data_IF_317341760966
#
_entry.id   IF_317341760966
#
_cell.length_a   1.000
_cell.length_b   1.000
_cell.length_c   1.000
_cell.angle_alpha   90.00
_cell.angle_beta   90.00
_cell.angle_gamma   90.00
#
_symmetry.space_group_name_H-M   'P 1'
#
loop_
_entity.id
_entity.type
_entity.pdbx_description
1 polymer ?
2 non-polymer ?
3 water ?
#
# COMPACT_ATOMS: atom_id res chain seq x y z
N UNK A 26 -0.72 -18.39 14.87
CA UNK A 26 -1.47 -17.15 14.85
C UNK A 26 -2.54 -17.12 13.76
N UNK A 27 -3.43 -16.14 13.85
CA UNK A 27 -4.48 -15.93 12.85
C UNK A 27 -4.25 -14.58 12.19
N UNK A 28 -4.06 -14.59 10.87
CA UNK A 28 -3.81 -13.40 10.08
C UNK A 28 -5.08 -13.06 9.30
N UNK A 29 -5.46 -11.80 9.30
CA UNK A 29 -6.54 -11.31 8.45
C UNK A 29 -5.94 -10.49 7.31
N UNK A 30 -6.17 -10.95 6.07
CA UNK A 30 -5.73 -10.22 4.87
C UNK A 30 -6.89 -9.39 4.37
N UNK A 31 -6.72 -8.07 4.39
CA UNK A 31 -7.72 -7.16 3.87
C UNK A 31 -7.27 -6.72 2.49
N UNK A 32 -8.13 -6.96 1.52
CA UNK A 32 -7.82 -6.75 0.14
C UNK A 32 -8.17 -7.98 -0.63
N UNK A 33 -7.81 -7.98 -1.91
CA UNK A 33 -8.15 -9.11 -2.77
C UNK A 33 -7.40 -10.37 -2.38
N UNK A 34 -8.00 -11.50 -2.77
CA UNK A 34 -7.37 -12.80 -2.55
C UNK A 34 -6.23 -12.90 -3.55
N UNK A 35 -5.06 -13.35 -3.09
CA UNK A 35 -3.93 -13.58 -3.96
C UNK A 35 -3.29 -14.90 -3.58
N UNK A 36 -3.25 -15.86 -4.51
CA UNK A 36 -2.77 -17.19 -4.15
C UNK A 36 -1.34 -17.16 -3.61
N UNK A 37 -0.41 -16.44 -4.26
CA UNK A 37 0.98 -16.50 -3.79
C UNK A 37 1.04 -16.02 -2.34
N UNK A 38 0.23 -15.02 -2.00
CA UNK A 38 0.30 -14.43 -0.67
C UNK A 38 -0.35 -15.35 0.35
N UNK A 39 -1.50 -15.96 0.01
CA UNK A 39 -2.07 -16.96 0.92
C UNK A 39 -1.06 -18.07 1.17
N UNK A 40 -0.52 -18.64 0.10
CA UNK A 40 0.42 -19.75 0.30
C UNK A 40 1.62 -19.31 1.15
N UNK A 41 2.18 -18.13 0.87
CA UNK A 41 3.30 -17.62 1.67
C UNK A 41 2.93 -17.50 3.15
N UNK A 42 1.83 -16.82 3.46
CA UNK A 42 1.48 -16.67 4.87
C UNK A 42 1.20 -18.02 5.52
N UNK A 43 0.54 -18.93 4.78
CA UNK A 43 0.18 -20.22 5.36
C UNK A 43 1.41 -21.11 5.54
N UNK A 44 2.47 -20.89 4.74
CA UNK A 44 3.70 -21.65 4.90
C UNK A 44 4.32 -21.48 6.28
N UNK A 45 4.01 -20.39 6.99
CA UNK A 45 4.48 -20.21 8.36
C UNK A 45 3.56 -20.89 9.39
N UNK A 46 2.62 -21.73 8.94
CA UNK A 46 1.71 -22.44 9.83
C UNK A 46 0.74 -21.50 10.53
N UNK A 47 0.54 -20.31 9.98
CA UNK A 47 -0.48 -19.41 10.48
C UNK A 47 -1.80 -19.67 9.77
N UNK A 48 -2.88 -19.29 10.46
CA UNK A 48 -4.22 -19.40 9.93
C UNK A 48 -4.58 -18.11 9.22
N UNK A 49 -5.05 -18.21 7.97
CA UNK A 49 -5.22 -17.05 7.13
C UNK A 49 -6.67 -16.91 6.71
N UNK A 50 -7.24 -15.75 6.97
CA UNK A 50 -8.54 -15.37 6.45
C UNK A 50 -8.40 -14.09 5.65
N UNK A 51 -9.28 -13.90 4.68
CA UNK A 51 -9.20 -12.79 3.74
C UNK A 51 -10.57 -12.16 3.61
N UNK A 52 -10.60 -10.85 3.42
CA UNK A 52 -11.85 -10.10 3.32
C UNK A 52 -11.56 -8.84 2.53
N UNK A 53 -12.48 -8.47 1.62
CA UNK A 53 -12.25 -7.21 0.89
C UNK A 53 -13.42 -6.25 0.92
N UNK A 54 -14.50 -6.54 1.65
CA UNK A 54 -15.63 -5.63 1.76
C UNK A 54 -15.49 -4.77 3.01
N UNK A 55 -16.47 -3.90 3.19
CA UNK A 55 -16.47 -3.00 4.33
C UNK A 55 -16.54 -3.80 5.63
N UNK A 56 -15.76 -3.39 6.62
CA UNK A 56 -15.54 -4.19 7.83
C UNK A 56 -16.07 -3.43 9.04
N UNK A 57 -17.27 -3.79 9.49
CA UNK A 57 -17.84 -3.17 10.68
C UNK A 57 -16.95 -3.44 11.89
N UNK A 58 -16.92 -2.50 12.83
CA UNK A 58 -15.97 -2.60 13.93
C UNK A 58 -16.30 -3.75 14.89
N UNK A 59 -17.55 -4.17 14.98
CA UNK A 59 -17.90 -5.29 15.84
C UNK A 59 -17.99 -6.62 15.10
N UNK A 60 -17.55 -6.65 13.84
CA UNK A 60 -17.66 -7.86 13.02
C UNK A 60 -16.92 -9.03 13.67
N UNK A 61 -17.55 -10.20 13.62
CA UNK A 61 -16.94 -11.43 14.12
C UNK A 61 -15.73 -11.84 13.29
N UNK A 62 -15.54 -11.25 12.10
CA UNK A 62 -14.36 -11.56 11.31
C UNK A 62 -13.08 -11.30 12.11
N UNK A 63 -13.12 -10.29 12.99
CA UNK A 63 -11.96 -9.94 13.80
C UNK A 63 -11.80 -10.80 15.03
N UNK A 64 -12.81 -11.58 15.43
CA UNK A 64 -12.68 -12.45 16.58
C UNK A 64 -11.37 -13.23 16.51
N UNK A 65 -10.56 -13.12 17.55
CA UNK A 65 -9.33 -13.91 17.68
C UNK A 65 -8.33 -13.68 16.54
N UNK A 66 -8.42 -12.60 15.78
CA UNK A 66 -7.37 -12.30 14.81
C UNK A 66 -6.17 -11.73 15.56
N UNK A 67 -4.96 -12.13 15.16
CA UNK A 67 -3.73 -11.69 15.80
C UNK A 67 -2.98 -10.64 15.01
N UNK A 68 -3.22 -10.56 13.71
CA UNK A 68 -2.48 -9.62 12.89
C UNK A 68 -3.29 -9.28 11.67
N UNK A 69 -3.23 -8.03 11.25
CA UNK A 69 -3.90 -7.55 10.06
C UNK A 69 -2.87 -7.12 9.04
N UNK A 70 -3.01 -7.59 7.81
CA UNK A 70 -2.25 -7.10 6.66
C UNK A 70 -3.23 -6.56 5.64
N UNK A 71 -3.12 -5.28 5.29
CA UNK A 71 -3.90 -4.73 4.19
C UNK A 71 -3.01 -4.51 2.97
N UNK A 72 -3.53 -4.92 1.84
CA UNK A 72 -2.85 -4.77 0.57
C UNK A 72 -3.92 -4.69 -0.51
N UNK A 73 -4.23 -3.47 -0.95
CA UNK A 73 -5.23 -3.33 -1.99
C UNK A 73 -6.63 -3.14 -1.45
N UNK A 74 -6.75 -2.96 -0.14
CA UNK A 74 -8.05 -2.77 0.47
C UNK A 74 -8.57 -1.40 0.09
N UNK A 75 -9.86 -1.32 -0.21
CA UNK A 75 -10.43 -0.12 -0.81
C UNK A 75 -11.34 0.64 0.14
N UNK A 76 -11.29 0.32 1.43
CA UNK A 76 -12.10 1.00 2.43
C UNK A 76 -11.14 1.44 3.52
N UNK A 77 -11.50 2.50 4.22
CA UNK A 77 -10.68 2.91 5.33
C UNK A 77 -11.05 2.08 6.56
N UNK A 78 -10.04 1.62 7.27
CA UNK A 78 -10.25 0.78 8.44
C UNK A 78 -10.77 1.64 9.59
N UNK A 79 -11.78 1.13 10.29
CA UNK A 79 -12.38 1.91 11.36
C UNK A 79 -11.34 2.22 12.44
N UNK A 80 -11.30 3.47 12.95
CA UNK A 80 -10.30 3.81 13.99
C UNK A 80 -10.30 2.90 15.20
N UNK A 81 -11.47 2.40 15.62
CA UNK A 81 -11.50 1.49 16.76
C UNK A 81 -10.73 0.23 16.45
N UNK A 82 -10.83 -0.26 15.21
CA UNK A 82 -10.04 -1.41 14.82
C UNK A 82 -8.55 -1.05 14.80
N UNK A 83 -8.21 0.10 14.21
CA UNK A 83 -6.81 0.51 14.20
C UNK A 83 -6.25 0.45 15.61
N UNK A 84 -6.94 1.10 16.57
CA UNK A 84 -6.38 1.17 17.92
C UNK A 84 -6.32 -0.21 18.56
N UNK A 85 -7.37 -1.00 18.35
CA UNK A 85 -7.34 -2.37 18.83
C UNK A 85 -6.12 -3.14 18.30
N UNK A 86 -5.66 -2.86 17.08
CA UNK A 86 -4.57 -3.63 16.50
C UNK A 86 -3.29 -2.80 16.36
N UNK A 87 -3.09 -1.83 17.25
CA UNK A 87 -1.81 -1.14 17.36
C UNK A 87 -0.65 -2.14 17.33
N UNK A 88 0.31 -1.89 16.44
CA UNK A 88 1.52 -2.70 16.30
C UNK A 88 1.21 -4.12 15.86
N UNK A 89 -0.01 -4.38 15.38
CA UNK A 89 -0.38 -5.69 14.84
C UNK A 89 -1.11 -5.54 13.51
N UNK A 90 -0.94 -4.43 12.81
CA UNK A 90 -1.61 -4.16 11.55
C UNK A 90 -0.63 -3.42 10.64
N UNK A 91 -0.40 -3.94 9.43
CA UNK A 91 0.48 -3.28 8.48
C UNK A 91 -0.24 -3.11 7.16
N UNK A 92 0.28 -2.19 6.36
CA UNK A 92 -0.26 -1.88 5.04
C UNK A 92 0.90 -1.92 4.06
N UNK A 93 0.65 -2.47 2.89
CA UNK A 93 1.59 -2.54 1.78
C UNK A 93 1.12 -1.49 0.79
N UNK A 94 1.85 -0.38 0.70
CA UNK A 94 1.45 0.78 -0.06
C UNK A 94 2.51 1.09 -1.09
N UNK A 95 2.11 1.20 -2.35
CA UNK A 95 3.07 1.32 -3.43
C UNK A 95 3.40 2.78 -3.69
N UNK A 96 3.76 3.49 -2.66
CA UNK A 96 4.36 4.81 -2.84
C UNK A 96 5.56 4.94 -1.93
N UNK A 97 6.36 5.98 -2.17
CA UNK A 97 7.53 6.24 -1.30
C UNK A 97 7.05 7.22 -0.24
N UNK A 98 6.53 6.69 0.85
CA UNK A 98 5.93 7.56 1.83
C UNK A 98 7.02 8.44 2.45
N UNK A 99 6.71 9.70 2.79
CA UNK A 99 5.38 10.31 2.88
C UNK A 99 4.76 10.78 1.58
N UNK A 100 5.41 10.63 0.45
CA UNK A 100 4.77 11.07 -0.78
C UNK A 100 3.66 10.10 -1.23
N UNK A 101 2.63 10.69 -1.85
CA UNK A 101 1.48 9.98 -2.44
C UNK A 101 0.82 9.01 -1.47
N UNK A 102 0.50 9.52 -0.30
CA UNK A 102 -0.47 8.82 0.51
C UNK A 102 -1.78 8.78 -0.27
N UNK A 103 -2.64 7.82 0.04
CA UNK A 103 -3.96 7.81 -0.57
C UNK A 103 -4.05 7.14 -1.94
N UNK A 104 -4.74 7.78 -2.88
CA UNK A 104 -5.16 7.13 -4.10
C UNK A 104 -4.20 7.37 -5.27
N UNK A 105 -4.17 6.39 -6.19
CA UNK A 105 -3.47 6.47 -7.47
C UNK A 105 -2.03 6.92 -7.27
N UNK A 106 -1.30 6.36 -6.30
CA UNK A 106 0.04 6.91 -6.07
C UNK A 106 0.94 6.86 -7.28
N UNK A 107 0.91 5.79 -8.07
CA UNK A 107 1.83 5.72 -9.21
C UNK A 107 1.59 6.89 -10.14
N UNK A 108 0.33 7.13 -10.49
CA UNK A 108 0.00 8.23 -11.39
C UNK A 108 0.51 9.55 -10.83
N UNK A 109 0.14 9.85 -9.59
CA UNK A 109 0.56 11.12 -8.99
C UNK A 109 2.08 11.27 -8.91
N UNK A 110 2.81 10.18 -8.72
CA UNK A 110 4.25 10.29 -8.65
C UNK A 110 4.84 10.81 -9.94
N UNK A 111 4.15 10.63 -11.07
CA UNK A 111 4.57 11.24 -12.32
C UNK A 111 3.95 12.62 -12.53
N UNK A 112 2.68 12.78 -12.19
CA UNK A 112 2.03 14.07 -12.38
C UNK A 112 2.72 15.14 -11.54
N UNK A 113 3.09 14.80 -10.30
CA UNK A 113 3.78 15.71 -9.41
C UNK A 113 5.28 15.45 -9.30
N UNK A 114 5.83 14.58 -10.15
CA UNK A 114 7.27 14.36 -10.26
C UNK A 114 7.88 14.20 -8.88
N UNK A 115 7.45 13.17 -8.19
CA UNK A 115 7.80 12.93 -6.80
C UNK A 115 8.69 11.71 -6.69
N UNK A 116 9.25 11.44 -5.51
CA UNK A 116 9.86 10.14 -5.28
C UNK A 116 8.91 9.00 -5.61
N UNK A 117 9.50 7.89 -6.06
CA UNK A 117 8.79 6.74 -6.56
C UNK A 117 9.27 5.53 -5.80
N UNK A 118 8.34 4.72 -5.32
CA UNK A 118 8.76 3.55 -4.59
C UNK A 118 7.63 2.95 -3.80
N UNK A 119 8.03 2.08 -2.87
CA UNK A 119 7.07 1.27 -2.13
C UNK A 119 7.44 1.23 -0.65
N UNK A 120 6.40 1.09 0.18
CA UNK A 120 6.56 1.22 1.63
C UNK A 120 5.68 0.22 2.35
N UNK A 121 6.25 -0.46 3.35
CA UNK A 121 5.50 -1.25 4.31
C UNK A 121 5.50 -0.46 5.60
N UNK A 122 4.30 -0.21 6.15
CA UNK A 122 4.16 0.66 7.30
C UNK A 122 3.08 0.14 8.24
N UNK A 123 3.25 0.43 9.52
CA UNK A 123 2.18 0.14 10.47
C UNK A 123 0.99 1.04 10.18
N UNK A 124 -0.21 0.50 10.41
CA UNK A 124 -1.44 1.25 10.23
C UNK A 124 -1.71 2.05 11.50
N UNK A 125 -1.87 3.36 11.37
CA UNK A 125 -2.28 4.18 12.49
C UNK A 125 -3.53 4.90 12.03
N UNK A 126 -4.18 5.63 12.92
CA UNK A 126 -5.38 6.33 12.52
C UNK A 126 -5.05 7.12 11.25
N UNK A 127 -6.03 7.53 10.49
CA UNK A 127 -5.69 8.33 9.32
C UNK A 127 -5.12 7.52 8.19
N UNK A 128 -4.77 8.24 7.13
CA UNK A 128 -4.76 7.69 5.77
C UNK A 128 -3.31 7.48 5.32
N UNK A 129 -2.79 6.28 5.55
CA UNK A 129 -1.42 5.93 5.16
C UNK A 129 -0.36 6.79 5.87
N UNK A 130 -0.62 7.16 7.13
CA UNK A 130 0.30 8.02 7.89
C UNK A 130 1.18 7.29 8.91
N UNK A 131 1.09 5.97 9.04
CA UNK A 131 1.73 5.26 10.13
C UNK A 131 3.21 5.00 9.95
N UNK A 132 3.80 4.41 10.98
CA UNK A 132 5.25 4.27 11.07
C UNK A 132 5.82 3.41 9.94
N UNK A 133 6.92 3.87 9.38
CA UNK A 133 7.57 3.17 8.28
C UNK A 133 8.40 2.02 8.80
N UNK A 134 8.18 0.83 8.25
CA UNK A 134 8.99 -0.34 8.60
C UNK A 134 10.15 -0.50 7.65
N UNK A 135 9.86 -0.40 6.36
CA UNK A 135 10.92 -0.44 5.34
C UNK A 135 10.33 0.13 4.07
N UNK A 136 11.19 0.76 3.26
CA UNK A 136 10.75 1.23 1.96
C UNK A 136 11.89 1.09 0.95
N UNK A 137 11.53 1.22 -0.32
CA UNK A 137 12.48 1.00 -1.39
C UNK A 137 12.14 1.93 -2.53
N UNK A 138 13.16 2.57 -3.09
CA UNK A 138 12.93 3.44 -4.23
C UNK A 138 12.75 2.54 -5.45
N UNK A 139 11.87 2.92 -6.36
CA UNK A 139 11.70 2.18 -7.60
C UNK A 139 11.96 3.12 -8.77
N UNK A 140 12.85 2.73 -9.66
CA UNK A 140 13.17 3.65 -10.74
C UNK A 140 12.31 3.34 -11.93
N UNK A 141 12.30 4.27 -12.87
CA UNK A 141 11.59 4.13 -14.13
C UNK A 141 12.59 4.45 -15.23
N UNK A 142 12.21 4.09 -16.45
CA UNK A 142 13.12 4.06 -17.57
C UNK A 142 12.46 4.71 -18.78
N UNK A 143 13.29 4.95 -19.78
CA UNK A 143 12.79 5.25 -21.12
C UNK A 143 11.68 4.29 -21.51
N UNK A 144 10.57 4.89 -21.95
CA UNK A 144 9.48 4.23 -22.61
C UNK A 144 8.50 3.62 -21.62
N UNK A 145 8.74 3.72 -20.31
CA UNK A 145 7.83 3.14 -19.35
C UNK A 145 6.44 3.73 -19.54
N UNK A 146 5.43 2.93 -19.20
CA UNK A 146 4.04 3.34 -19.18
C UNK A 146 3.54 3.26 -17.75
N UNK A 147 2.33 3.78 -17.54
CA UNK A 147 1.71 3.62 -16.24
C UNK A 147 1.54 2.16 -15.86
N UNK A 148 1.42 1.28 -16.87
CA UNK A 148 1.26 -0.15 -16.59
C UNK A 148 2.60 -0.77 -16.19
N UNK A 149 3.68 -0.44 -16.89
CA UNK A 149 4.94 -1.11 -16.60
C UNK A 149 5.46 -0.63 -15.27
N UNK A 150 5.23 0.65 -14.94
CA UNK A 150 5.75 1.15 -13.66
C UNK A 150 4.92 0.58 -12.52
N UNK A 151 3.60 0.50 -12.69
CA UNK A 151 2.75 -0.08 -11.65
C UNK A 151 3.13 -1.54 -11.40
N UNK A 152 3.40 -2.31 -12.45
CA UNK A 152 3.76 -3.72 -12.27
C UNK A 152 5.12 -3.85 -11.61
N UNK A 153 6.04 -2.94 -11.90
CA UNK A 153 7.33 -2.93 -11.21
C UNK A 153 7.18 -2.61 -9.73
N UNK A 154 6.36 -1.60 -9.42
CA UNK A 154 6.08 -1.28 -8.01
C UNK A 154 5.51 -2.49 -7.31
N UNK A 155 4.62 -3.21 -7.99
CA UNK A 155 3.93 -4.34 -7.40
C UNK A 155 4.93 -5.47 -7.11
N UNK A 156 5.80 -5.79 -8.06
CA UNK A 156 6.80 -6.82 -7.82
C UNK A 156 7.73 -6.44 -6.66
N UNK A 157 8.19 -5.18 -6.66
CA UNK A 157 9.07 -4.69 -5.62
C UNK A 157 8.47 -4.89 -4.23
N UNK A 158 7.28 -4.36 -4.01
CA UNK A 158 6.67 -4.46 -2.68
C UNK A 158 6.36 -5.91 -2.30
N UNK A 159 6.01 -6.76 -3.24
CA UNK A 159 5.72 -8.14 -2.85
C UNK A 159 7.00 -8.86 -2.44
N UNK A 160 8.10 -8.63 -3.15
CA UNK A 160 9.35 -9.27 -2.71
C UNK A 160 9.82 -8.70 -1.37
N UNK A 161 9.74 -7.38 -1.21
CA UNK A 161 10.09 -6.73 0.06
C UNK A 161 9.27 -7.28 1.22
N UNK A 162 7.97 -7.49 1.00
CA UNK A 162 7.14 -8.09 2.06
C UNK A 162 7.62 -9.49 2.40
N UNK A 163 7.96 -10.28 1.38
CA UNK A 163 8.43 -11.64 1.65
C UNK A 163 9.73 -11.64 2.43
N UNK A 164 10.62 -10.70 2.14
CA UNK A 164 11.86 -10.56 2.89
C UNK A 164 11.61 -10.18 4.34
N UNK A 165 10.68 -9.27 4.62
CA UNK A 165 10.53 -8.75 5.97
C UNK A 165 9.45 -9.43 6.80
N UNK A 166 8.44 -10.04 6.21
CA UNK A 166 7.38 -10.63 7.02
C UNK A 166 7.92 -11.59 8.08
N UNK A 167 8.98 -12.38 7.83
CA UNK A 167 9.48 -13.26 8.91
C UNK A 167 9.84 -12.47 10.16
N UNK A 168 10.40 -11.29 9.99
CA UNK A 168 10.75 -10.45 11.12
C UNK A 168 9.51 -9.76 11.71
N UNK A 169 8.62 -9.26 10.85
CA UNK A 169 7.43 -8.54 11.32
C UNK A 169 6.56 -9.47 12.13
N UNK A 170 6.46 -10.72 11.69
CA UNK A 170 5.59 -11.70 12.29
C UNK A 170 6.02 -12.03 13.72
N UNK A 171 7.31 -11.96 14.00
CA UNK A 171 7.85 -12.25 15.32
C UNK A 171 8.02 -11.00 16.17
N UNK A 172 7.40 -9.89 15.80
CA UNK A 172 7.61 -8.63 16.49
C UNK A 172 9.08 -8.27 16.59
N UNK A 173 9.92 -8.91 15.78
CA UNK A 173 11.35 -8.64 15.76
C UNK A 173 11.70 -7.34 15.05
N UNK A 174 10.74 -6.42 14.90
CA UNK A 174 10.98 -5.25 14.07
C UNK A 174 10.10 -4.11 14.55
N UNK A 175 10.65 -2.91 14.54
CA UNK A 175 9.90 -1.70 14.82
C UNK A 175 10.14 -0.72 13.69
N UNK A 176 9.25 0.28 13.63
CA UNK A 176 9.32 1.28 12.60
C UNK A 176 10.02 2.53 13.09
N UNK A 177 10.05 3.53 12.20
CA UNK A 177 10.43 4.88 12.57
C UNK A 177 9.24 5.75 12.21
N UNK A 178 9.05 6.89 12.87
CA UNK A 178 7.87 7.71 12.59
C UNK A 178 7.91 8.23 11.18
N UNK A 179 6.78 8.14 10.52
CA UNK A 179 6.66 8.64 9.17
C UNK A 179 6.71 10.15 9.23
N UNK A 180 7.63 10.81 8.52
CA UNK A 180 7.65 12.28 8.54
C UNK A 180 6.36 12.85 7.98
N UNK A 181 5.89 13.92 8.61
CA UNK A 181 4.79 14.67 8.02
C UNK A 181 5.31 15.42 6.79
N UNK A 182 4.41 15.69 5.86
CA UNK A 182 4.81 16.29 4.61
C UNK A 182 4.49 15.30 3.51
N UNK A 183 5.28 15.30 2.42
CA UNK A 183 4.99 14.44 1.31
C UNK A 183 3.75 14.99 0.63
N UNK A 184 2.79 14.11 0.34
CA UNK A 184 1.55 14.48 -0.32
C UNK A 184 0.49 13.42 -0.08
N UNK A 185 -0.73 13.76 -0.48
CA UNK A 185 -1.92 12.98 -0.20
C UNK A 185 -2.90 13.30 -1.31
N UNK A 186 -3.52 12.25 -1.89
CA UNK A 186 -4.55 12.44 -2.90
C UNK A 186 -5.78 11.58 -2.62
N UNK A 187 -6.93 12.10 -3.06
CA UNK A 187 -8.16 11.33 -3.13
C UNK A 187 -8.46 10.91 -4.57
N UNK A 188 -9.30 9.89 -4.70
CA UNK A 188 -9.63 9.31 -6.00
C UNK A 188 -10.04 10.35 -7.03
N UNK A 189 -10.82 11.33 -6.61
CA UNK A 189 -11.35 12.33 -7.52
C UNK A 189 -10.30 13.34 -7.93
N UNK A 190 -9.14 13.38 -7.26
CA UNK A 190 -8.20 14.45 -7.58
C UNK A 190 -7.66 14.30 -8.99
N UNK A 191 -7.71 13.10 -9.57
CA UNK A 191 -7.12 12.88 -10.89
C UNK A 191 -8.08 13.21 -12.05
N UNK A 192 -9.29 13.62 -11.76
CA UNK A 192 -10.28 13.77 -12.83
C UNK A 192 -9.82 14.75 -13.90
N UNK A 193 -9.20 15.86 -13.50
CA UNK A 193 -8.89 16.89 -14.47
C UNK A 193 -7.69 16.51 -15.33
N UNK A 194 -7.06 15.38 -15.03
CA UNK A 194 -5.92 14.90 -15.79
C UNK A 194 -6.23 13.65 -16.61
N UNK A 195 -7.43 13.08 -16.51
CA UNK A 195 -7.69 11.82 -17.23
C UNK A 195 -7.53 12.00 -18.74
N UNK A 196 -7.75 13.21 -19.27
CA UNK A 196 -7.64 13.36 -20.71
C UNK A 196 -6.21 13.13 -21.21
N UNK A 197 -5.22 13.28 -20.33
CA UNK A 197 -3.84 12.98 -20.73
C UNK A 197 -3.64 11.49 -20.98
N UNK A 198 -4.44 10.64 -20.31
CA UNK A 198 -4.24 9.19 -20.37
C UNK A 198 -4.97 8.59 -21.58
N UNK A 199 -4.46 8.94 -22.77
CA UNK A 199 -5.10 8.56 -24.02
C UNK A 199 -4.97 7.07 -24.33
N UNK A 200 -3.99 6.38 -23.76
CA UNK A 200 -3.88 4.94 -23.87
C UNK A 200 -4.17 4.24 -22.55
N UNK A 201 -4.92 4.87 -21.66
CA UNK A 201 -5.25 4.19 -20.41
C UNK A 201 -3.94 3.97 -19.64
N UNK A 202 -3.83 2.81 -18.99
CA UNK A 202 -2.60 2.52 -18.24
C UNK A 202 -1.39 2.32 -19.14
N UNK A 203 -1.58 2.20 -20.46
CA UNK A 203 -0.50 2.11 -21.42
C UNK A 203 -0.03 3.47 -21.89
N UNK A 204 -0.52 4.51 -21.28
CA UNK A 204 0.01 5.83 -21.55
C UNK A 204 1.47 5.92 -21.09
N UNK A 205 2.40 6.30 -21.98
CA UNK A 205 3.77 6.51 -21.55
C UNK A 205 3.86 7.56 -20.46
N UNK A 206 4.73 7.32 -19.49
CA UNK A 206 4.78 8.24 -18.35
C UNK A 206 5.45 9.56 -18.76
N UNK A 207 6.37 9.52 -19.72
CA UNK A 207 7.11 10.73 -20.05
C UNK A 207 6.16 11.87 -20.40
N UNK A 208 5.03 11.52 -21.00
CA UNK A 208 3.99 12.46 -21.40
C UNK A 208 3.31 13.11 -20.21
N UNK A 209 3.46 12.53 -19.01
CA UNK A 209 2.74 12.98 -17.83
C UNK A 209 3.60 13.71 -16.81
N UNK A 210 4.93 13.64 -16.93
CA UNK A 210 5.80 14.12 -15.86
C UNK A 210 5.54 15.60 -15.64
N UNK A 211 5.11 15.94 -14.43
CA UNK A 211 5.01 17.33 -14.01
C UNK A 211 3.80 18.03 -14.53
N UNK A 212 2.85 17.30 -15.11
CA UNK A 212 1.67 17.94 -15.70
C UNK A 212 0.76 18.56 -14.65
N UNK A 213 0.85 18.15 -13.40
CA UNK A 213 0.01 18.76 -12.38
C UNK A 213 0.68 19.94 -11.70
N UNK A 214 1.88 20.31 -12.13
CA UNK A 214 2.62 21.42 -11.56
C UNK A 214 2.58 22.65 -12.45
N UNK A 215 2.48 23.82 -11.82
CA UNK A 215 2.41 25.10 -12.52
C UNK A 215 1.17 25.17 -13.41
X LIG B 1 -6.31 -1.35 -10.68
X LIG B 1 -4.02 -2.39 -11.40
X LIG B 1 -3.90 -1.21 -13.31
X LIG B 1 -1.54 2.31 -12.68
X LIG B 1 -2.81 2.17 -11.96
X LIG B 1 -4.46 1.83 -1.95
X LIG B 1 -3.45 1.28 -2.93
X LIG B 1 -2.18 2.08 -3.02
X LIG B 1 -5.16 0.36 -4.29
X LIG B 1 -5.54 -1.92 -11.85
X LIG B 1 -3.35 -2.47 -12.51
X LIG B 1 -1.88 0.04 -13.85
X LIG B 1 -3.60 0.96 -12.15
X LIG B 1 -6.24 0.84 -3.33
X LIG B 1 -7.92 2.80 -3.39
X LIG B 1 -8.24 4.19 -3.91
X LIG B 1 -5.71 1.06 -1.97
X LIG B 1 -3.74 1.69 -0.67
X LIG B 1 -3.16 -0.08 -13.08
X LIG B 1 -1.12 1.31 -13.60
X LIG B 1 -6.67 2.19 -3.81
X LIG B 1 -4.04 1.28 -4.29
X LIG B 1 -5.65 0.32 -5.54
X LIG B 1 -3.42 -0.59 -6.54
X LIG B 1 -5.58 -0.79 -7.92
X LIG B 1 -5.59 -0.18 -10.21
X LIG B 1 -0.84 3.26 -12.55
X LIG B 1 -1.51 -0.78 -14.57
X LIG B 1 -5.33 -1.04 -12.80
X LIG B 1 -3.59 -3.74 -13.22
X LIG B 1 -4.08 -3.65 -10.69
X LIG B 1 -4.87 1.66 -8.54
X LIG B 1 -7.35 0.90 -8.69
X LIG B 1 -5.21 -2.15 -5.77
X LIG B 1 -8.63 2.19 -2.67
X LIG B 1 -5.45 -0.23 -1.33
X LIG B 1 -4.93 -0.84 -6.44
X LIG B 1 -5.89 0.54 -8.79
X LIG B 1 -6.36 -2.00 -9.97
X LIG B 1 -7.19 -1.09 -10.97
X LIG B 1 -3.62 -1.71 -10.83
X LIG B 1 -3.90 -1.42 -14.26
X LIG B 1 -3.09 2.83 -11.36
X LIG B 1 -4.64 2.77 -2.15
X LIG B 1 -3.23 0.37 -2.69
X LIG B 1 -2.38 3.02 -2.94
X LIG B 1 -1.74 1.92 -3.86
X LIG B 1 -1.59 1.82 -2.29
X LIG B 1 -4.85 -0.52 -4.03
X LIG B 1 -6.00 -2.68 -12.22
X LIG B 1 -2.40 -2.36 -12.32
X LIG B 1 -4.41 0.87 -11.69
X LIG B 1 -6.99 0.22 -3.31
X LIG B 1 -9.11 4.19 -4.35
X LIG B 1 -7.58 4.47 -4.55
X LIG B 1 -8.26 4.82 -3.17
X LIG B 1 -6.37 1.54 -1.45
X LIG B 1 -4.33 1.54 -0.03
X LIG B 1 -3.29 2.43 -0.50
X LIG B 1 -0.36 1.42 -14.01
X LIG B 1 -6.13 2.63 -4.32
X LIG B 1 -2.89 -3.96 -13.65
X LIG B 1 -3.61 -3.60 -9.98
X LIG B 1 -6.18 -0.56 -1.04
#
# INVERSE_FOLDING_TARGET
>A
MHHHHHHHHPDLGTGSENLYFQGAMGKILLLGPERKWLRDFLESFEDEVTQYQDKLDKKSAILNNVDFIISYGYRYIIHPDIVERFKQRAINLHISYLPWNKGADPNLWSFLEDSPKGVTIHYIDSGLDTGEIIVQREVTYYENDTLRTTYERLTQTIEKLFMEYWPLIRLGKIRGIPQPKGGSYHKLKDKEKYLYLLTDGWDTPVQKLIGKAQNNE
>B hetero
1 F5P C13 C15 C17 C21 C22 C02 C03 C04 C06 C14 C16 C19 C23 C32 C34 C35 C37 N01 N18 N20 N33 O05 O07 O09 O10 O12 O24 O25 O26 O27 O28 O29 O30 O31 O36 O38 P08 P11 H132 H131 H151 H171 H221 H021 H031 H043 H042 H041 H061 H141 H161 H231 H321 H352 H353 H351 H371 H1 H012 H201 H331 H271 H281 H381
#
